data_IF_791322139060
#
_entry.id   IF_791322139060
#
_cell.length_a   1.000
_cell.length_b   1.000
_cell.length_c   1.000
_cell.angle_alpha   90.00
_cell.angle_beta   90.00
_cell.angle_gamma   90.00
#
_symmetry.space_group_name_H-M   'P 1'
#
loop_
_entity.id
_entity.type
_entity.pdbx_description
1 polymer ?
#
# COMPACT_ATOMS: atom_id res chain seq x y z
N UNK A 1 -48.82 28.45 -81.85
CA UNK A 1 -50.16 27.36 -81.90
C UNK A 1 -48.84 26.91 -80.17
N UNK A 2 -49.24 27.92 -78.84
CA UNK A 2 -50.56 27.58 -77.84
C UNK A 2 -49.98 25.93 -77.56
N UNK A 3 -50.34 25.46 -76.59
CA UNK A 3 -49.26 26.27 -75.14
C UNK A 3 -49.79 25.08 -73.99
N UNK A 4 -48.54 25.69 -72.63
CA UNK A 4 -49.15 25.28 -71.02
C UNK A 4 -49.39 24.02 -70.60
N UNK A 5 -47.95 23.70 -69.45
CA UNK A 5 -48.61 23.25 -68.12
C UNK A 5 -47.81 23.41 -67.36
N UNK A 6 -47.34 24.37 -66.46
CA UNK A 6 -47.33 25.11 -64.84
C UNK A 6 -48.29 23.46 -64.12
N UNK A 7 -47.35 22.69 -63.26
CA UNK A 7 -47.66 22.16 -62.18
C UNK A 7 -46.64 22.17 -61.01
N UNK A 8 -46.86 23.12 -60.18
CA UNK A 8 -45.92 23.68 -59.31
C UNK A 8 -46.46 22.53 -58.08
N UNK A 9 -45.87 21.79 -57.56
CA UNK A 9 -45.75 20.75 -56.74
C UNK A 9 -44.52 21.35 -55.10
N UNK A 10 -45.50 21.87 -54.28
CA UNK A 10 -44.92 22.20 -53.09
C UNK A 10 -45.15 21.71 -52.48
N UNK A 11 -44.39 20.51 -51.86
CA UNK A 11 -44.50 19.59 -50.55
C UNK A 11 -43.88 19.90 -49.25
N UNK A 12 -44.46 20.85 -48.35
CA UNK A 12 -44.14 20.96 -47.19
C UNK A 12 -42.55 20.51 -46.26
N UNK A 13 -41.98 21.33 -46.30
CA UNK A 13 -41.01 21.24 -44.98
C UNK A 13 -41.83 20.52 -43.84
N UNK A 14 -41.42 19.37 -43.30
CA UNK A 14 -41.34 18.67 -42.61
C UNK A 14 -40.20 18.65 -41.61
N UNK A 15 -40.24 20.02 -41.08
CA UNK A 15 -39.25 20.19 -40.19
C UNK A 15 -39.17 18.72 -39.17
N UNK A 16 -38.93 17.80 -38.89
CA UNK A 16 -38.79 16.90 -37.53
C UNK A 16 -38.24 17.81 -36.32
N UNK A 17 -38.81 18.28 -35.54
CA UNK A 17 -38.01 18.41 -34.27
C UNK A 17 -38.06 16.91 -33.56
N UNK A 18 -36.47 16.77 -33.88
CA UNK A 18 -36.18 15.48 -32.81
C UNK A 18 -36.46 16.45 -31.90
N UNK A 19 -37.22 16.35 -31.13
CA UNK A 19 -36.78 16.52 -29.17
C UNK A 19 -36.16 15.63 -28.47
N UNK A 20 -34.63 16.80 -28.52
CA UNK A 20 -33.87 16.20 -27.73
C UNK A 20 -34.62 16.34 -25.96
N UNK A 21 -34.88 15.17 -25.90
CA UNK A 21 -35.33 14.16 -24.36
C UNK A 21 -33.84 14.35 -23.72
N UNK A 22 -34.14 15.46 -22.68
CA UNK A 22 -32.77 15.28 -21.84
C UNK A 22 -32.59 14.15 -21.34
N UNK A 23 -31.90 12.95 -21.53
CA UNK A 23 -31.80 11.41 -21.31
C UNK A 23 -30.89 11.65 -19.70
N UNK A 24 -31.87 11.96 -18.82
CA UNK A 24 -31.52 11.76 -17.32
C UNK A 24 -31.11 10.61 -17.39
N UNK A 25 -29.69 10.67 -18.16
CA UNK A 25 -29.05 8.93 -17.51
C UNK A 25 -28.35 9.20 -16.29
N UNK A 26 -29.57 8.49 -15.76
CA UNK A 26 -28.88 8.20 -14.28
C UNK A 26 -27.90 7.14 -14.79
N UNK A 27 -26.48 7.03 -14.36
CA UNK A 27 -25.40 6.25 -14.39
C UNK A 27 -25.59 5.01 -13.55
N UNK A 28 -26.88 3.89 -13.87
CA UNK A 28 -27.02 2.81 -13.62
C UNK A 28 -25.83 2.12 -13.24
N UNK A 29 -25.38 2.23 -11.90
CA UNK A 29 -24.21 1.63 -11.57
C UNK A 29 -24.25 0.34 -12.24
N UNK A 30 -22.98 -0.38 -13.50
CA UNK A 30 -23.20 -1.06 -14.24
C UNK A 30 -22.66 -2.41 -13.00
N UNK A 31 -23.55 -2.90 -12.23
CA UNK A 31 -23.13 -4.09 -11.52
C UNK A 31 -22.05 -4.98 -12.33
N UNK A 32 -21.81 -5.30 -13.04
CA UNK A 32 -21.25 -6.22 -13.62
C UNK A 32 -20.14 -5.81 -14.83
N UNK A 33 -20.18 -4.66 -14.89
CA UNK A 33 -18.82 -3.88 -15.51
C UNK A 33 -18.02 -4.11 -14.45
N UNK A 34 -16.43 -4.75 -14.27
CA UNK A 34 -15.70 -4.61 -13.32
C UNK A 34 -14.86 -3.24 -14.08
N UNK A 35 -15.09 -1.87 -12.88
CA UNK A 35 -14.61 -0.72 -12.82
C UNK A 35 -13.12 -1.02 -13.29
N UNK A 36 -12.73 -0.20 -14.42
CA UNK A 36 -11.25 -0.84 -15.06
C UNK A 36 -9.78 -0.36 -13.93
N UNK A 37 -10.27 -0.38 -12.47
CA UNK A 37 -9.13 -0.37 -11.77
C UNK A 37 -9.34 -1.32 -10.83
N UNK A 38 -10.50 -2.03 -11.32
CA UNK A 38 -10.26 -3.22 -9.96
C UNK A 38 -10.11 -4.71 -10.75
N UNK A 39 -9.55 -4.50 -11.89
CA UNK A 39 -8.59 -6.02 -12.05
C UNK A 39 -7.01 -6.09 -11.73
N UNK A 40 -6.69 -5.67 -10.52
CA UNK A 40 -5.40 -6.06 -9.95
C UNK A 40 -5.74 -7.40 -9.90
N UNK A 41 -4.67 -8.02 -10.92
CA UNK A 41 -3.81 -9.29 -10.99
C UNK A 41 -3.41 -9.61 -10.23
N UNK A 42 -4.38 -10.71 -9.07
CA UNK A 42 -3.30 -11.32 -8.06
C UNK A 42 -1.65 -11.79 -8.20
N UNK A 43 -1.08 -10.92 -7.91
CA UNK A 43 0.28 -11.49 -7.91
C UNK A 43 0.80 -12.61 -7.31
N UNK A 44 1.53 -13.43 -7.44
CA UNK A 44 1.76 -14.51 -6.89
C UNK A 44 3.40 -14.94 -7.00
N UNK A 45 4.08 -15.72 -6.10
CA UNK A 45 5.53 -15.49 -5.81
C UNK A 45 6.18 -14.11 -5.77
N UNK A 46 7.67 -14.16 -6.35
CA UNK A 46 8.25 -13.25 -6.40
C UNK A 46 7.53 -11.94 -6.91
N UNK A 47 7.20 -12.25 -7.62
CA UNK A 47 6.22 -10.89 -8.08
C UNK A 47 5.28 -9.96 -7.22
N UNK A 48 4.87 -11.22 -6.19
CA UNK A 48 3.66 -10.80 -5.32
C UNK A 48 4.39 -9.99 -4.24
N UNK A 49 5.81 -10.58 -4.09
CA UNK A 49 6.29 -9.76 -2.82
C UNK A 49 7.03 -8.99 -3.44
N UNK A 50 7.40 -8.25 -4.89
CA UNK A 50 7.93 -7.07 -5.20
C UNK A 50 6.59 -6.04 -5.21
N UNK A 51 5.51 -7.02 -5.61
CA UNK A 51 4.29 -5.61 -6.22
C UNK A 51 3.10 -5.88 -4.41
N UNK A 52 3.87 -5.71 -3.51
CA UNK A 52 3.15 -6.63 -1.92
C UNK A 52 1.91 -5.84 -1.84
N UNK A 53 1.67 -4.69 -2.75
CA UNK A 53 -0.21 -4.24 -2.74
C UNK A 53 -1.25 -4.37 -3.56
N UNK A 54 -0.82 -5.17 -3.95
CA UNK A 54 -1.51 -6.06 -5.44
C UNK A 54 -2.38 -7.38 -4.75
N UNK A 55 -1.72 -8.27 -2.95
CA UNK A 55 -2.71 -9.36 -3.21
C UNK A 55 -3.45 -9.31 -1.70
N UNK A 56 -3.97 -10.26 -1.69
CA UNK A 56 -4.76 -10.18 -0.44
C UNK A 56 -4.53 -10.89 0.63
N UNK A 57 -3.15 -11.96 0.48
CA UNK A 57 -2.35 -12.26 1.48
C UNK A 57 -1.61 -11.19 2.18
N UNK A 58 -1.38 -10.12 1.30
CA UNK A 58 -0.52 -9.04 2.01
C UNK A 58 -1.18 -8.19 2.96
N UNK A 59 -2.28 -7.59 2.11
CA UNK A 59 -3.61 -7.29 3.03
C UNK A 59 -3.68 -7.57 4.23
N UNK A 60 -3.81 -8.76 4.63
CA UNK A 60 -4.07 -10.04 5.91
C UNK A 60 -3.03 -9.93 6.44
N UNK A 61 -1.62 -9.92 5.99
CA UNK A 61 -0.50 -9.65 6.55
C UNK A 61 -0.52 -8.40 7.14
N UNK A 62 -0.24 -7.38 6.65
CA UNK A 62 -0.38 -5.81 7.33
C UNK A 62 -1.48 -5.87 7.95
N UNK A 63 -2.62 -6.30 8.43
CA UNK A 63 -3.68 -5.90 9.67
C UNK A 63 -3.12 -6.94 10.68
N UNK A 64 -2.57 -8.20 10.15
CA UNK A 64 -1.98 -8.92 11.40
C UNK A 64 -0.43 -8.50 12.14
N UNK A 65 0.10 -7.29 10.86
CA UNK A 65 1.45 -6.81 11.79
C UNK A 65 1.16 -5.72 12.17
N UNK A 66 -0.48 -4.82 12.02
CA UNK A 66 -0.53 -3.88 12.80
C UNK A 66 -1.17 -3.93 14.34
N UNK A 67 -2.03 -5.08 14.31
CA UNK A 67 -2.24 -5.68 15.66
C UNK A 67 -0.92 -6.62 16.66
N UNK A 68 -0.20 -7.41 15.87
CA UNK A 68 1.25 -7.86 16.33
C UNK A 68 2.40 -6.56 16.86
N UNK A 69 2.21 -5.50 16.20
CA UNK A 69 3.25 -4.40 16.48
C UNK A 69 2.34 -3.49 17.97
N UNK A 70 0.82 -3.26 17.78
CA UNK A 70 0.22 -2.86 18.92
C UNK A 70 0.47 -3.73 20.45
N UNK A 71 0.32 -5.28 20.01
CA UNK A 71 0.72 -5.74 21.23
C UNK A 71 2.35 -5.85 21.56
N UNK A 72 3.25 -5.38 20.63
CA UNK A 72 4.63 -6.13 21.19
C UNK A 72 5.03 -5.18 21.53
N UNK A 73 4.34 -3.58 20.98
CA UNK A 73 4.55 -2.39 21.85
C UNK A 73 5.00 -2.33 22.79
N UNK A 74 3.93 -2.05 24.03
CA UNK A 74 4.00 -2.54 25.20
C UNK A 74 4.42 -3.53 26.63
N UNK A 75 4.74 -4.85 25.25
CA UNK A 75 5.40 -6.10 25.98
C UNK A 75 7.07 -5.91 25.91
N UNK A 76 6.96 -5.48 25.06
CA UNK A 76 8.59 -4.77 24.65
C UNK A 76 8.88 -3.66 25.90
N UNK A 77 8.30 -2.80 26.30
CA UNK A 77 8.57 -1.94 27.36
C UNK A 77 8.56 -2.81 28.74
N UNK A 78 7.84 -3.43 28.92
CA UNK A 78 7.73 -4.52 30.23
C UNK A 78 8.76 -5.50 30.67
N UNK A 79 9.09 -6.32 29.33
CA UNK A 79 10.17 -7.22 29.65
C UNK A 79 11.37 -7.01 29.55
N UNK A 80 12.30 -5.49 29.00
CA UNK A 80 12.93 -4.86 28.62
C UNK A 80 13.84 -4.47 30.06
N UNK A 81 14.59 -4.58 30.75
CA UNK A 81 15.85 -5.69 30.06
C UNK A 81 15.27 -7.19 30.79
N UNK A 82 15.59 -7.61 30.13
CA UNK A 82 14.73 -9.37 30.59
C UNK A 82 15.54 -10.26 29.64
N UNK A 83 16.16 -11.59 29.38
CA UNK A 83 15.91 -12.71 28.54
C UNK A 83 14.51 -12.64 27.71
N UNK A 84 13.33 -12.68 28.62
CA UNK A 84 12.33 -12.81 28.29
C UNK A 84 12.12 -12.03 27.40
N UNK A 85 12.86 -10.95 26.56
CA UNK A 85 12.52 -9.80 25.63
C UNK A 85 12.57 -10.22 24.13
N UNK A 86 13.84 -11.50 24.15
CA UNK A 86 14.14 -11.85 23.19
C UNK A 86 13.05 -12.86 21.62
N UNK A 87 12.14 -13.27 22.28
CA UNK A 87 11.00 -13.44 21.91
C UNK A 87 10.23 -12.37 20.93
N UNK A 88 10.07 -11.26 21.70
CA UNK A 88 9.42 -10.33 21.00
C UNK A 88 10.43 -9.19 20.69
N UNK A 89 11.87 -8.89 20.26
CA UNK A 89 12.44 -9.00 19.82
C UNK A 89 12.47 -9.25 18.45
N UNK A 90 12.56 -10.45 18.03
CA UNK A 90 12.52 -11.86 17.19
C UNK A 90 10.81 -11.12 16.65
N UNK A 91 10.00 -10.92 16.86
CA UNK A 91 8.84 -10.65 16.88
C UNK A 91 9.10 -9.65 15.80
N UNK A 92 9.18 -8.13 16.63
CA UNK A 92 9.37 -6.77 15.79
C UNK A 92 10.38 -7.16 15.07
N UNK A 93 11.44 -7.60 15.33
CA UNK A 93 12.46 -7.62 13.64
C UNK A 93 11.97 -8.30 12.78
N UNK A 94 11.03 -9.26 12.50
CA UNK A 94 9.85 -9.35 11.18
C UNK A 94 8.61 -8.71 10.90
N UNK A 95 8.18 -7.81 12.11
CA UNK A 95 7.00 -7.84 12.13
C UNK A 95 7.33 -5.85 11.02
N UNK A 96 8.07 -5.48 11.77
CA UNK A 96 8.45 -4.30 11.12
C UNK A 96 9.33 -3.77 9.80
N UNK A 97 9.96 -4.47 9.67
CA UNK A 97 10.23 -5.06 7.85
C UNK A 97 8.63 -5.20 7.53
N UNK A 98 7.54 -6.77 7.82
CA UNK A 98 7.01 -7.05 6.99
C UNK A 98 5.75 -5.50 6.49
N UNK A 99 5.78 -4.94 7.63
CA UNK A 99 4.44 -4.16 8.16
C UNK A 99 5.48 -2.52 6.81
N UNK A 100 6.83 -2.16 6.76
CA UNK A 100 7.20 -1.10 6.35
C UNK A 100 6.84 -1.62 4.95
N UNK A 101 7.41 -3.18 4.71
CA UNK A 101 7.48 -3.37 3.13
C UNK A 101 6.24 -2.92 2.70
N UNK A 102 5.08 -3.60 3.06
CA UNK A 102 3.76 -3.47 2.53
C UNK A 102 3.11 -1.95 2.45
N UNK A 103 3.84 -1.28 3.70
CA UNK A 103 2.90 -0.10 3.69
C UNK A 103 3.45 0.75 2.40
N UNK A 104 4.75 0.58 2.65
CA UNK A 104 5.77 1.87 1.75
C UNK A 104 5.44 1.24 0.08
N UNK A 105 4.97 0.05 -0.25
CA UNK A 105 4.47 -0.39 -1.80
C UNK A 105 3.11 0.30 -2.05
N UNK A 106 2.29 0.45 -1.13
CA UNK A 106 1.53 1.62 -1.28
C UNK A 106 1.56 3.14 -1.43
N UNK A 107 2.06 3.20 -0.69
CA UNK A 107 2.67 4.64 -1.36
C UNK A 107 3.79 4.84 -2.32
N UNK A 108 4.30 4.14 -2.72
CA UNK A 108 4.96 4.07 -4.40
C UNK A 108 4.05 3.79 -4.94
N UNK A 109 2.83 2.91 -5.09
CA UNK A 109 2.11 2.92 -6.17
C UNK A 109 1.24 4.60 -6.23
N UNK A 110 1.14 5.02 -5.17
CA UNK A 110 0.46 6.64 -5.07
C UNK A 110 1.31 7.80 -5.89
N UNK A 111 2.55 7.66 -5.85
CA UNK A 111 3.19 8.49 -5.85
C UNK A 111 4.20 8.27 -7.27
N UNK A 112 4.45 7.34 -7.20
CA UNK A 112 5.26 6.47 -8.41
C UNK A 112 5.47 6.43 -9.32
N UNK A 113 5.85 7.50 -10.57
CA UNK A 113 5.15 7.18 -11.89
C UNK A 113 5.64 5.37 -12.55
N UNK A 114 4.22 5.37 -13.20
CA UNK A 114 4.63 4.27 -13.83
C UNK A 114 5.90 3.58 -14.62
N UNK A 115 6.56 4.50 -15.18
CA UNK A 115 7.53 4.31 -16.15
C UNK A 115 9.05 3.83 -14.35
N UNK A 116 9.03 4.45 -13.84
CA UNK A 116 10.55 4.09 -12.88
C UNK A 116 9.64 3.09 -11.25
N UNK A 117 8.53 3.03 -11.45
CA UNK A 117 7.82 2.25 -10.30
C UNK A 117 8.61 1.01 -10.00
N UNK A 118 9.08 -0.03 -10.78
CA UNK A 118 9.46 -1.22 -10.75
C UNK A 118 10.55 -1.24 -10.46
N UNK A 119 11.69 0.03 -10.66
CA UNK A 119 13.07 0.42 -10.27
C UNK A 119 12.64 0.64 -8.37
N UNK A 120 11.77 1.60 -8.57
CA UNK A 120 11.44 1.95 -6.88
C UNK A 120 11.00 1.01 -5.83
N UNK A 121 10.48 -0.22 -6.32
CA UNK A 121 9.96 -1.04 -5.30
C UNK A 121 10.99 -2.23 -5.28
N UNK A 122 12.25 -2.10 -6.23
CA UNK A 122 13.08 -3.23 -6.35
C UNK A 122 13.92 -2.49 -5.28
N UNK A 123 14.72 -1.44 -5.47
CA UNK A 123 15.55 -0.24 -4.55
C UNK A 123 14.38 -0.70 -2.99
N UNK A 124 13.37 -0.10 -2.72
CA UNK A 124 12.46 -0.74 -1.22
C UNK A 124 12.64 -2.13 -0.87
N UNK A 125 12.62 -3.43 -1.61
CA UNK A 125 12.97 -4.44 -1.53
C UNK A 125 14.63 -4.88 -0.68
N UNK A 126 15.56 -4.60 -1.67
CA UNK A 126 16.75 -4.16 -1.23
C UNK A 126 16.98 -3.37 0.35
N UNK A 127 16.41 -2.49 0.35
CA UNK A 127 16.15 -1.40 1.47
C UNK A 127 14.97 -2.54 2.67
N UNK A 128 14.21 -3.06 2.38
CA UNK A 128 13.81 -4.11 3.61
C UNK A 128 14.16 -5.30 3.59
N UNK A 129 15.41 -5.65 2.73
CA UNK A 129 16.03 -7.05 3.31
C UNK A 129 17.03 -6.27 3.71
N UNK A 130 17.51 -5.52 3.45
CA UNK A 130 18.61 -4.81 4.89
C UNK A 130 18.26 -4.53 6.09
N UNK A 131 16.87 -4.23 6.04
CA UNK A 131 16.65 -4.05 7.09
C UNK A 131 16.17 -4.78 8.28
N UNK A 132 15.76 -6.26 7.38
CA UNK A 132 15.35 -7.68 8.17
C UNK A 132 16.71 -8.23 8.90
N UNK A 133 17.26 -8.47 8.05
CA UNK A 133 18.89 -8.54 8.15
C UNK A 133 19.79 -7.81 9.42
N UNK A 134 19.65 -6.57 8.82
CA UNK A 134 19.99 -5.96 10.36
C UNK A 134 19.70 -5.82 11.36
N UNK A 135 18.38 -6.27 11.70
CA UNK A 135 17.18 -6.40 12.76
C UNK A 135 17.66 -7.50 13.03
N UNK A 136 17.80 -8.88 12.73
CA UNK A 136 17.96 -9.65 12.82
C UNK A 136 19.52 -9.88 13.97
N UNK A 137 20.63 -9.36 13.36
CA UNK A 137 21.84 -9.45 13.38
C UNK A 137 22.04 -8.60 15.09
N UNK A 138 21.00 -7.73 15.19
CA UNK A 138 20.85 -7.08 16.39
C UNK A 138 20.26 -8.03 17.39
N UNK A 139 19.42 -8.65 16.96
CA UNK A 139 18.64 -9.36 17.97
C UNK A 139 19.41 -10.71 18.44
N UNK A 140 20.24 -11.38 17.45
CA UNK A 140 21.42 -12.74 18.03
C UNK A 140 22.68 -12.14 18.13
N UNK A 141 22.92 -11.13 17.58
CA UNK A 141 24.30 -10.98 18.62
C UNK A 141 24.73 -9.68 18.64
N UNK A 142 23.84 -9.02 19.19
CA UNK A 142 23.78 -7.86 19.73
C UNK A 142 22.68 -7.71 21.16
N UNK A 143 22.37 -6.49 21.89
CA UNK A 143 21.09 -6.45 23.26
C UNK A 143 20.05 -6.82 22.97
N UNK A 144 19.69 -6.86 21.98
CA UNK A 144 18.35 -6.95 21.48
C UNK A 144 17.80 -5.53 20.81
N UNK A 145 16.39 -5.63 19.93
CA UNK A 145 15.77 -4.31 19.71
C UNK A 145 15.70 -3.49 20.70
N UNK A 146 14.73 -3.70 21.57
CA UNK A 146 14.10 -3.72 22.87
C UNK A 146 14.91 -3.02 23.96
N UNK A 147 15.97 -3.69 24.03
CA UNK A 147 17.27 -3.07 24.93
C UNK A 147 17.81 -2.21 23.99
N UNK A 148 18.23 -2.27 23.06
CA UNK A 148 18.76 -0.73 22.25
C UNK A 148 18.08 0.83 22.11
N UNK A 149 16.47 0.56 22.14
CA UNK A 149 15.76 1.37 22.06
C UNK A 149 15.91 1.79 23.87
N UNK A 150 15.01 1.63 24.76
CA UNK A 150 15.28 1.32 25.91
C UNK A 150 16.95 1.87 26.83
N UNK A 151 17.89 1.85 26.00
CA UNK A 151 19.33 2.38 26.91
C UNK A 151 19.43 4.12 26.22
N UNK A 152 18.29 3.89 25.21
CA UNK A 152 18.47 6.04 25.15
C UNK A 152 18.05 6.55 26.12
N UNK A 153 17.15 6.19 27.06
CA UNK A 153 16.37 6.40 28.50
C UNK A 153 16.69 6.01 29.67
N UNK A 154 18.25 5.33 29.42
CA UNK A 154 18.46 5.23 30.63
C UNK A 154 20.21 6.20 30.91
N UNK A 155 20.57 6.61 32.05
CA UNK A 155 21.56 7.52 32.33
C UNK A 155 22.86 6.55 31.95
N UNK A 156 23.90 7.47 31.38
CA UNK A 156 25.06 6.54 30.32
C UNK A 156 25.83 5.48 31.31
N UNK A 157 26.27 4.50 31.60
CA UNK A 157 27.28 4.01 32.42
C UNK A 157 28.40 4.65 33.16
N UNK A 158 28.53 5.34 31.80
CA UNK A 158 30.10 6.45 32.15
C UNK A 158 29.57 7.64 32.74
N UNK A 159 28.50 8.12 33.25
CA UNK A 159 28.80 9.17 33.97
C UNK A 159 29.22 8.69 35.64
N UNK A 160 28.99 7.63 35.94
CA UNK A 160 29.29 7.70 37.70
C UNK A 160 30.65 7.40 37.60
N UNK A 161 31.53 7.16 36.54
CA UNK A 161 32.84 6.88 36.33
C UNK A 161 33.66 8.51 36.54
N UNK A 162 32.75 9.61 36.49
CA UNK A 162 33.93 11.00 36.16
C UNK A 162 33.17 11.84 37.32
N UNK A 163 32.36 10.74 38.90
CA UNK A 163 31.80 11.46 39.84
C UNK A 163 32.49 10.75 41.19
N UNK A 164 32.95 9.89 40.67
CA UNK A 164 34.14 9.00 41.64
C UNK A 164 35.81 9.09 41.48
#
# INVERSE_FOLDING_TARGET
>A
MMPRSLLRSTSALTTSRVALRPSTGVRHFRKNAPTKYTENKELTGLAGVLQADNHKLSVKAMHLTNVGLMAAVPLAFVLSPSPLALPVDLAIGVLVPVHAHIGMNNVISDYVPKNVRTLARLGWLGATSLMLLGLLRVNLEGPGITEVVKTIWRESPNKKKHEA
#
